data_IF_614378445519
#
_entry.id   IF_614378445519
#
_cell.length_a   1.000
_cell.length_b   1.000
_cell.length_c   1.000
_cell.angle_alpha   90.00
_cell.angle_beta   90.00
_cell.angle_gamma   90.00
#
_symmetry.space_group_name_H-M   'P 1'
#
loop_
_entity.id
_entity.type
_entity.pdbx_description
1 polymer ?
#
# COMPACT_ATOMS: atom_id res chain seq x y z
N UNK A 1 19.53 -8.54 -9.67
CA UNK A 1 19.34 -9.66 -8.87
C UNK A 1 18.33 -8.78 -8.29
N UNK A 2 17.19 -9.72 -7.87
CA UNK A 2 15.72 -9.42 -7.75
C UNK A 2 16.03 -10.38 -6.73
N UNK A 3 16.78 -9.60 -5.79
CA UNK A 3 16.79 -10.43 -3.97
C UNK A 3 15.80 -9.37 -3.25
N UNK A 4 14.29 -9.93 -3.01
CA UNK A 4 13.77 -9.67 -1.84
C UNK A 4 14.64 -10.11 -0.62
N UNK A 5 14.47 -8.36 -0.02
CA UNK A 5 15.43 -8.49 1.02
C UNK A 5 13.99 -8.71 2.40
N UNK A 6 14.55 -8.76 3.66
CA UNK A 6 13.35 -9.17 4.76
C UNK A 6 13.34 -7.56 5.12
N UNK A 7 11.97 -6.85 5.25
CA UNK A 7 11.94 -5.63 5.59
C UNK A 7 11.86 -5.27 7.07
N UNK A 8 12.00 -6.60 8.09
CA UNK A 8 11.93 -6.40 9.47
C UNK A 8 10.62 -6.49 9.73
N UNK A 9 10.41 -6.76 11.11
CA UNK A 9 9.24 -7.39 12.02
C UNK A 9 7.93 -5.96 12.34
N UNK A 10 8.82 -4.83 12.79
CA UNK A 10 7.55 -3.89 12.74
C UNK A 10 7.80 -2.88 11.77
N UNK A 11 6.79 -1.79 11.50
CA UNK A 11 7.31 -0.68 11.02
C UNK A 11 6.38 0.55 11.37
N UNK A 12 6.53 1.96 10.73
CA UNK A 12 6.22 3.17 11.57
C UNK A 12 5.12 3.91 11.56
N UNK A 13 4.46 3.10 10.42
CA UNK A 13 3.05 3.61 10.13
C UNK A 13 2.26 2.86 9.21
N UNK A 14 1.01 3.54 8.63
CA UNK A 14 -0.25 2.83 7.72
C UNK A 14 0.71 3.53 6.49
N UNK A 15 0.24 2.79 5.61
CA UNK A 15 0.34 4.28 4.16
C UNK A 15 -0.07 3.35 2.91
N UNK A 16 -0.95 4.89 2.78
CA UNK A 16 -1.49 4.30 0.90
C UNK A 16 -0.64 5.08 0.16
N UNK A 17 -0.29 4.64 -1.17
CA UNK A 17 0.23 5.81 -2.37
C UNK A 17 -0.28 5.06 -3.54
N UNK A 18 -0.20 6.72 -4.21
CA UNK A 18 -0.67 6.52 -5.59
C UNK A 18 -1.02 7.80 -5.91
N UNK A 19 -0.74 7.69 -7.80
CA UNK A 19 -0.58 8.74 -8.69
C UNK A 19 -2.12 9.60 -7.93
N UNK A 20 -2.22 10.95 -7.38
CA UNK A 20 -3.34 11.42 -6.61
C UNK A 20 -3.39 12.69 -7.61
N UNK A 21 -3.50 12.65 -9.05
CA UNK A 21 -3.69 13.18 -9.81
C UNK A 21 -4.93 12.77 -11.04
N UNK A 22 -4.72 11.90 -10.34
CA UNK A 22 -6.01 10.30 -10.97
C UNK A 22 -6.88 10.20 -10.26
N UNK A 23 -8.09 10.81 -10.18
CA UNK A 23 -9.55 10.41 -10.14
C UNK A 23 -9.46 9.34 -8.87
N UNK A 24 -9.69 8.24 -9.52
CA UNK A 24 -9.71 6.52 -8.71
C UNK A 24 -8.89 6.77 -7.50
N UNK A 25 -7.94 7.56 -7.82
CA UNK A 25 -6.38 7.09 -6.69
C UNK A 25 -6.71 8.33 -5.53
N UNK A 26 -7.18 9.80 -5.56
CA UNK A 26 -7.37 10.52 -4.63
C UNK A 26 -8.93 10.22 -3.82
N UNK A 27 -9.48 9.63 -4.57
CA UNK A 27 -11.03 9.26 -4.04
C UNK A 27 -10.62 8.03 -3.36
N UNK A 28 -10.07 6.89 -3.50
CA UNK A 28 -9.79 6.18 -2.69
C UNK A 28 -8.85 6.21 -1.09
N UNK A 29 -7.98 7.26 -1.57
CA UNK A 29 -7.40 8.06 -0.66
C UNK A 29 -8.14 9.07 0.43
N UNK A 30 -9.38 9.86 0.05
CA UNK A 30 -10.67 10.68 0.38
C UNK A 30 -11.17 9.35 1.65
N UNK A 31 -11.64 8.41 0.99
CA UNK A 31 -12.19 7.47 1.75
C UNK A 31 -11.39 6.56 2.82
N UNK A 32 -10.54 6.15 2.62
CA UNK A 32 -9.58 5.27 3.56
C UNK A 32 -8.97 6.57 4.95
N UNK A 33 -8.89 7.83 4.57
CA UNK A 33 -8.63 8.83 6.09
C UNK A 33 -10.03 9.32 6.13
N UNK A 34 -11.45 9.31 5.74
CA UNK A 34 -12.38 9.61 6.29
C UNK A 34 -13.06 8.31 7.25
N UNK A 35 -12.86 6.77 6.74
CA UNK A 35 -13.18 5.85 7.11
C UNK A 35 -12.42 5.00 7.82
N UNK A 36 -11.01 5.05 8.27
CA UNK A 36 -10.03 3.86 8.41
C UNK A 36 -9.14 4.46 9.25
N UNK A 37 -8.41 5.81 8.71
CA UNK A 37 -7.45 6.19 9.07
C UNK A 37 -7.56 7.29 10.40
N UNK A 38 -8.77 7.99 10.23
CA UNK A 38 -9.59 8.55 11.01
C UNK A 38 -9.85 8.13 12.59
N UNK A 39 -9.94 6.95 12.39
CA UNK A 39 -10.45 5.75 13.35
C UNK A 39 -9.47 5.18 13.93
N UNK A 40 -8.11 5.62 14.00
CA UNK A 40 -6.69 5.38 14.26
C UNK A 40 -5.96 6.60 14.62
N UNK A 41 -6.26 7.68 15.43
CA UNK A 41 -5.45 8.65 16.10
C UNK A 41 -3.97 8.64 16.37
N UNK A 42 -4.17 7.45 17.21
CA UNK A 42 -2.55 7.98 18.00
C UNK A 42 -1.60 6.46 17.04
N UNK A 43 -1.70 6.54 15.73
CA UNK A 43 -1.25 5.57 14.98
C UNK A 43 -0.45 6.22 13.46
N UNK A 44 0.64 6.60 13.22
CA UNK A 44 0.91 7.43 11.81
C UNK A 44 0.56 7.00 11.18
N UNK A 45 0.05 7.60 9.93
CA UNK A 45 -0.42 7.25 8.39
C UNK A 45 0.10 7.98 7.46
N UNK A 46 0.53 7.86 6.89
CA UNK A 46 0.77 8.56 5.52
C UNK A 46 -0.14 8.38 3.76
N UNK A 47 -0.13 9.41 3.60
CA UNK A 47 -0.45 9.32 1.96
C UNK A 47 0.00 9.99 1.48
N UNK A 48 0.85 8.73 0.49
CA UNK A 48 2.04 9.44 -0.66
C UNK A 48 1.61 9.29 -2.11
N UNK A 49 1.93 10.70 -2.59
CA UNK A 49 1.48 10.49 -4.10
C UNK A 49 1.89 11.94 -4.79
N UNK A 50 1.90 12.07 -5.78
CA UNK A 50 2.15 13.39 -7.07
C UNK A 50 0.60 14.01 -7.18
N UNK A 51 0.75 15.28 -6.75
CA UNK A 51 -0.28 16.48 -7.31
C UNK A 51 -1.73 16.05 -6.70
N UNK A 52 -1.45 15.97 -5.41
CA UNK A 52 -3.12 15.52 -4.62
C UNK A 52 -3.85 16.95 -4.92
N UNK A 53 -5.01 16.65 -4.79
CA UNK A 53 -6.07 17.49 -5.15
C UNK A 53 -6.14 18.37 -3.90
N UNK A 54 -6.96 19.65 -3.68
CA UNK A 54 -7.10 20.48 -3.10
C UNK A 54 -7.57 19.82 -1.35
N UNK A 55 -8.68 19.24 -2.01
CA UNK A 55 -9.99 18.50 -1.07
C UNK A 55 -9.16 17.71 -0.35
N UNK A 56 -8.07 16.45 -1.06
CA UNK A 56 -7.63 15.67 -0.25
C UNK A 56 -6.38 17.13 1.00
N UNK A 57 -5.69 17.48 0.48
CA UNK A 57 -4.53 18.29 1.39
C UNK A 57 -5.32 18.54 2.42
N UNK A 58 -6.50 19.37 2.65
CA UNK A 58 -7.44 19.60 3.85
C UNK A 58 -8.00 18.43 4.27
N UNK A 59 -8.23 17.85 3.91
CA UNK A 59 -8.97 16.09 4.59
C UNK A 59 -7.52 16.05 5.24
N UNK A 60 -6.37 15.65 4.86
CA UNK A 60 -5.16 15.25 5.85
C UNK A 60 -4.86 15.79 6.70
N UNK A 61 -4.96 17.65 6.83
CA UNK A 61 -4.86 18.53 7.50
C UNK A 61 -5.74 18.47 8.65
N UNK A 62 -7.01 17.85 8.58
CA UNK A 62 -7.50 17.82 9.58
C UNK A 62 -7.20 16.85 10.58
N UNK A 63 -6.60 15.77 10.39
CA UNK A 63 -6.63 14.71 11.43
C UNK A 63 -4.63 14.73 11.68
N UNK A 64 -4.61 14.70 12.88
CA UNK A 64 -3.16 14.65 13.40
C UNK A 64 -2.21 13.69 12.78
N UNK A 65 -3.21 12.94 13.06
CA UNK A 65 -2.06 11.25 12.32
C UNK A 65 -1.80 10.87 11.18
N UNK A 66 -2.51 11.93 10.58
CA UNK A 66 -2.53 11.70 8.61
C UNK A 66 -1.71 12.82 8.19
N UNK A 67 -0.49 12.43 7.75
CA UNK A 67 0.47 12.94 6.70
C UNK A 67 0.32 12.71 5.51
N UNK A 68 0.68 14.30 4.17
CA UNK A 68 -0.28 13.84 2.76
C UNK A 68 1.41 14.04 2.50
N UNK A 69 2.34 13.26 1.98
CA UNK A 69 3.51 13.58 1.32
C UNK A 69 3.57 13.51 -0.34
N UNK A 70 3.73 14.93 -0.98
CA UNK A 70 3.93 14.80 -2.25
C UNK A 70 5.21 15.17 -2.89
N UNK A 71 5.20 14.96 -4.33
CA UNK A 71 6.42 15.59 -4.77
C UNK A 71 7.62 14.99 -4.69
N UNK A 72 7.48 13.44 -4.37
CA UNK A 72 8.37 12.37 -3.93
C UNK A 72 9.26 11.72 -4.90
N UNK A 73 10.62 11.40 -4.60
CA UNK A 73 11.24 10.42 -5.92
C UNK A 73 10.72 8.91 -6.19
N UNK A 74 10.56 8.28 -6.84
CA UNK A 74 10.35 6.57 -6.84
C UNK A 74 11.30 5.95 -5.82
N UNK A 75 12.33 6.45 -5.52
CA UNK A 75 13.09 5.94 -4.07
C UNK A 75 12.38 6.31 -3.02
N UNK A 76 12.09 7.26 -2.74
CA UNK A 76 11.65 7.51 -1.95
C UNK A 76 9.71 6.92 -1.31
N UNK A 77 9.26 6.51 -2.25
CA UNK A 77 8.29 6.15 -2.18
C UNK A 77 8.17 4.65 -2.18
N UNK A 78 9.43 3.88 -2.31
CA UNK A 78 10.03 2.24 -1.90
C UNK A 78 10.05 2.67 -0.89
N UNK A 79 10.83 3.40 0.18
CA UNK A 79 11.15 3.70 1.67
C UNK A 79 10.08 3.76 2.03
N UNK A 80 9.23 4.23 1.78
CA UNK A 80 8.24 4.03 2.05
C UNK A 80 7.18 3.16 2.59
N UNK A 81 7.12 2.59 1.27
CA UNK A 81 6.30 1.11 1.28
C UNK A 81 7.02 0.27 2.21
N UNK A 82 8.70 0.43 2.01
CA UNK A 82 9.23 -0.77 2.95
C UNK A 82 9.49 -0.39 4.42
N UNK A 83 8.98 0.74 4.48
CA UNK A 83 9.42 1.21 6.19
C UNK A 83 7.63 1.23 7.52
N UNK A 84 6.57 1.32 6.08
CA UNK A 84 5.65 1.09 6.67
C UNK A 84 5.52 -0.10 7.26
N UNK A 85 4.38 -0.58 7.89
CA UNK A 85 4.11 -1.35 8.62
C UNK A 85 3.08 -2.52 7.97
N UNK A 86 1.84 -1.83 7.39
CA UNK A 86 0.53 -2.33 6.38
C UNK A 86 0.83 -1.06 5.63
N UNK A 87 0.76 -1.74 4.13
CA UNK A 87 0.59 -0.86 3.13
C UNK A 87 -0.83 -1.38 2.62
N UNK A 88 -1.56 -0.10 3.05
CA UNK A 88 -2.89 -0.02 2.85
C UNK A 88 -3.94 -0.21 1.57
N UNK A 89 -4.02 -1.03 0.93
CA UNK A 89 -4.15 -0.60 -0.26
C UNK A 89 -5.84 -0.56 -1.02
N UNK A 90 -6.66 0.16 -1.24
CA UNK A 90 -8.48 0.25 -1.95
C UNK A 90 -8.24 0.56 -3.26
N UNK A 91 -8.96 0.14 -3.92
CA UNK A 91 -9.42 1.07 -5.07
C UNK A 91 -11.48 0.57 -5.23
N UNK A 92 -11.63 1.18 -6.04
CA UNK A 92 -12.90 1.37 -6.43
C UNK A 92 -13.32 0.53 -8.12
N UNK A 93 -12.21 0.81 -8.58
CA UNK A 93 -11.89 0.69 -10.00
C UNK A 93 -10.93 -1.20 -10.29
N UNK A 94 -10.99 -1.61 -11.50
CA UNK A 94 -10.43 -3.25 -11.73
C UNK A 94 -9.46 -2.64 -12.40
N UNK A 95 -9.24 -1.72 -13.23
CA UNK A 95 -8.09 -0.97 -13.78
C UNK A 95 -6.52 -0.10 -13.40
N UNK A 96 -5.39 -0.72 -13.70
CA UNK A 96 -4.17 -0.45 -13.77
C UNK A 96 -3.24 -1.02 -12.24
N UNK A 97 -4.00 -1.68 -11.49
CA UNK A 97 -4.17 -1.78 -10.06
C UNK A 97 -2.58 -2.74 -9.68
N UNK A 98 -2.42 -3.58 -10.71
CA UNK A 98 -1.87 -4.52 -9.82
C UNK A 98 0.23 -4.16 -9.74
N UNK A 99 0.13 -3.31 -10.06
CA UNK A 99 1.40 -3.15 -10.04
C UNK A 99 1.64 -2.31 -8.45
N UNK A 100 0.83 -1.63 -7.87
CA UNK A 100 1.48 -1.29 -7.11
C UNK A 100 1.06 -2.40 -5.49
N UNK A 101 0.27 -3.27 -5.86
CA UNK A 101 0.26 -4.28 -5.23
C UNK A 101 1.12 -5.17 -4.79
N UNK A 102 2.00 -5.15 -6.34
CA UNK A 102 3.26 -6.00 -6.29
C UNK A 102 4.16 -5.27 -5.98
N UNK A 103 4.29 -3.88 -6.04
CA UNK A 103 5.70 -3.21 -5.24
C UNK A 103 5.15 -3.46 -3.81
N UNK A 104 3.96 -3.22 -2.89
CA UNK A 104 3.80 -3.76 -1.56
C UNK A 104 4.15 -5.16 -0.89
N UNK A 105 3.84 -5.92 -2.11
CA UNK A 105 3.94 -7.45 -1.30
C UNK A 105 5.68 -7.78 -1.53
N UNK A 106 6.74 -7.03 -2.65
CA UNK A 106 7.64 -7.32 -3.34
C UNK A 106 8.82 -6.65 -2.04
N UNK A 107 8.14 -5.46 -1.84
CA UNK A 107 9.38 -4.49 -0.75
C UNK A 107 8.68 -4.15 0.67
N UNK A 108 7.37 -4.47 0.91
CA UNK A 108 6.54 -4.12 2.19
C UNK A 108 6.56 -5.57 2.84
N UNK A 109 6.07 -5.29 4.36
CA UNK A 109 5.21 -5.86 5.38
C UNK A 109 3.98 -6.54 4.43
N UNK A 110 2.88 -6.28 5.50
CA UNK A 110 1.71 -6.23 5.30
C UNK A 110 1.00 -5.80 4.45
N UNK A 111 0.19 -6.27 3.68
CA UNK A 111 -1.10 -5.52 2.60
C UNK A 111 -2.34 -5.70 3.23
N UNK A 112 -2.68 -4.91 3.07
CA UNK A 112 -4.27 -5.04 3.42
C UNK A 112 -5.07 -4.46 2.57
N UNK A 113 -5.72 -4.93 1.80
CA UNK A 113 -6.88 -4.12 0.81
C UNK A 113 -8.09 -4.94 0.17
N UNK A 114 -8.75 -4.60 -0.61
CA UNK A 114 -10.04 -4.70 -1.10
C UNK A 114 -10.41 -5.63 -1.90
N UNK A 115 -11.47 -6.78 -2.21
CA UNK A 115 -11.43 -7.43 -2.78
C UNK A 115 -11.39 -7.62 -4.59
N UNK A 116 -11.71 -5.82 -5.06
CA UNK A 116 -11.34 -5.39 -6.25
C UNK A 116 -9.81 -5.25 -6.40
N UNK A 117 -8.60 -4.91 -5.48
CA UNK A 117 -7.42 -4.93 -5.70
C UNK A 117 -6.95 -5.85 -6.11
N UNK A 118 -7.65 -7.43 -5.65
CA UNK A 118 -6.85 -8.63 -5.61
C UNK A 118 -7.36 -9.24 -6.85
N UNK A 119 -8.74 -8.68 -7.52
CA UNK A 119 -9.31 -9.39 -8.41
C UNK A 119 -8.53 -10.12 -9.68
N UNK A 120 -8.67 -11.50 -9.94
CA UNK A 120 -7.65 -11.96 -11.38
C UNK A 120 -6.63 -11.74 -10.89
N UNK A 121 -5.91 -11.54 -9.78
CA UNK A 121 -4.48 -11.59 -9.72
C UNK A 121 -3.33 -12.47 -9.05
N UNK A 122 -4.26 -13.29 -8.57
CA UNK A 122 -3.41 -14.44 -7.83
C UNK A 122 -2.77 -14.27 -6.39
N UNK A 123 -2.95 -12.69 -6.12
CA UNK A 123 -2.25 -12.48 -5.24
C UNK A 123 -3.17 -12.74 -3.90
N UNK A 124 -4.09 -13.19 -3.82
CA UNK A 124 -5.27 -13.21 -2.65
C UNK A 124 -4.57 -13.59 -1.58
N UNK A 125 -3.74 -14.93 -1.41
CA UNK A 125 -3.25 -15.56 -0.40
C UNK A 125 -2.11 -14.99 0.33
N UNK A 126 -1.61 -14.11 0.05
CA UNK A 126 -0.80 -12.16 0.41
C UNK A 126 -0.96 -11.51 1.06
N UNK A 127 -2.34 -11.53 0.95
CA UNK A 127 -3.05 -9.87 1.61
C UNK A 127 -4.45 -10.43 2.46
N UNK A 128 -4.34 -9.28 3.72
CA UNK A 128 -5.32 -9.31 4.45
C UNK A 128 -6.81 -8.59 3.82
N UNK A 129 -7.47 -9.22 3.15
CA UNK A 129 -8.92 -8.90 2.68
C UNK A 129 -9.29 -8.31 3.35
N UNK A 130 -9.97 -7.19 3.48
CA UNK A 130 -11.73 -6.61 4.04
C UNK A 130 -12.51 -5.99 3.00
N UNK A 131 -14.00 -7.03 2.89
CA UNK A 131 -14.98 -6.27 1.84
C UNK A 131 -15.33 -4.68 1.69
N UNK A 132 -15.14 -3.78 2.64
CA UNK A 132 -15.31 -3.10 2.70
C UNK A 132 -15.06 -2.00 3.58
N UNK A 133 -14.97 -0.85 3.53
CA UNK A 133 -13.75 0.18 4.46
C UNK A 133 -13.76 -0.53 5.66
N UNK A 134 -14.95 -0.83 6.62
CA UNK A 134 -14.93 -1.27 7.99
C UNK A 134 -14.66 -2.91 8.22
N UNK A 135 -14.23 -3.59 7.69
CA UNK A 135 -13.75 -4.21 7.20
C UNK A 135 -12.24 -4.60 6.67
N UNK A 136 -11.42 -3.24 6.02
CA UNK A 136 -10.44 -2.50 6.19
C UNK A 136 -9.97 -2.77 7.38
N UNK A 137 -10.76 -1.60 8.10
CA UNK A 137 -10.28 -0.95 9.47
C UNK A 137 -10.06 -1.93 10.44
N UNK A 138 -10.93 -3.47 10.30
CA UNK A 138 -10.58 -4.58 11.41
C UNK A 138 -9.87 -5.33 10.82
N UNK A 139 -9.35 -5.86 9.69
CA UNK A 139 -8.05 -5.95 8.89
C UNK A 139 -6.68 -5.30 9.42
N UNK A 140 -6.94 -3.79 9.30
CA UNK A 140 -5.90 -2.98 9.78
C UNK A 140 -5.80 -2.85 11.76
N UNK A 141 -6.85 -3.19 12.07
CA UNK A 141 -6.76 -3.55 13.75
C UNK A 141 -5.68 -4.86 14.25
N UNK A 142 -6.50 -5.95 13.35
CA UNK A 142 -6.05 -7.07 13.32
C UNK A 142 -4.26 -6.91 13.28
N UNK A 143 -3.72 -6.75 12.02
CA UNK A 143 -1.93 -6.75 11.58
C UNK A 143 -1.74 -6.03 12.50
N UNK A 144 -1.86 -5.07 12.96
CA UNK A 144 -0.90 -4.12 13.72
C UNK A 144 -0.61 -4.87 15.26
N UNK A 145 -1.42 -5.75 15.45
CA UNK A 145 -1.18 -7.04 16.44
C UNK A 145 -0.16 -7.96 15.78
N UNK A 146 0.43 -8.27 15.07
CA UNK A 146 1.37 -8.95 14.28
C UNK A 146 2.43 -8.49 14.32
N UNK A 147 3.38 -9.23 14.22
CA UNK A 147 5.49 -9.07 13.81
C UNK A 147 4.86 -9.62 12.55
N UNK A 148 5.76 -8.91 11.48
CA UNK A 148 5.56 -9.31 10.29
C UNK A 148 7.07 -10.47 10.26
N UNK A 149 6.97 -11.84 10.57
CA UNK A 149 8.09 -13.26 10.69
C UNK A 149 8.94 -13.05 9.59
N UNK A 150 9.99 -13.59 9.96
CA UNK A 150 10.63 -13.97 8.84
C UNK A 150 9.90 -15.55 7.80
N UNK A 151 9.55 -15.96 8.75
CA UNK A 151 8.39 -17.16 8.23
C UNK A 151 7.31 -16.34 7.41
N UNK A 152 6.89 -14.84 7.66
CA UNK A 152 5.88 -14.71 6.61
C UNK A 152 6.18 -13.95 5.41
N UNK A 153 7.43 -13.26 5.51
CA UNK A 153 8.44 -13.10 4.57
C UNK A 153 8.98 -14.22 3.50
N UNK A 154 9.32 -15.06 4.34
CA UNK A 154 10.13 -16.56 3.33
C UNK A 154 8.84 -17.21 2.42
N UNK A 155 7.44 -17.25 2.86
CA UNK A 155 6.69 -17.95 2.17
C UNK A 155 6.40 -17.09 1.46
N UNK A 156 6.01 -15.70 1.85
CA UNK A 156 5.46 -14.54 0.25
C UNK A 156 6.85 -14.93 -0.59
N UNK A 157 7.73 -15.05 -0.36
CA UNK A 157 8.86 -14.94 -1.48
C UNK A 157 9.01 -16.04 -2.74
N UNK A 158 8.74 -17.65 -2.03
CA UNK A 158 8.71 -18.38 -2.32
C UNK A 158 7.42 -18.65 -3.36
N UNK A 159 6.18 -17.97 -2.99
CA UNK A 159 4.89 -17.70 -3.43
C UNK A 159 5.25 -16.32 -5.30
N UNK A 160 5.95 -15.49 -4.32
CA UNK A 160 6.09 -14.52 -5.71
C UNK A 160 7.12 -15.13 -6.59
N UNK A 161 8.22 -16.15 -6.12
CA UNK A 161 9.18 -16.37 -6.89
C UNK A 161 8.29 -17.68 -7.70
N UNK A 162 7.56 -18.29 -7.67
CA UNK A 162 7.34 -18.98 -8.51
C UNK A 162 6.25 -18.79 -9.32
N UNK A 163 5.58 -18.38 -9.27
CA UNK A 163 4.30 -17.60 -9.74
C UNK A 163 4.51 -15.97 -10.78
N UNK A 164 5.40 -15.66 -10.18
CA UNK A 164 6.12 -13.88 -11.07
C UNK A 164 7.28 -14.13 -11.09
N UNK A 165 8.17 -15.57 -11.41
CA UNK A 165 9.26 -15.43 -12.03
C UNK A 165 9.54 -14.81 -12.84
N UNK A 166 8.65 -14.97 -13.91
CA UNK A 166 8.67 -14.82 -15.70
C UNK A 166 8.67 -12.91 -15.68
N UNK A 167 10.02 -12.65 -15.79
CA UNK A 167 10.34 -11.12 -15.72
C UNK A 167 9.40 -9.87 -15.66
N UNK A 168 9.02 -10.24 -14.27
CA UNK A 168 8.36 -8.94 -13.80
C UNK A 168 9.87 -7.98 -13.73
N UNK A 169 10.08 -7.32 -14.69
CA UNK A 169 11.44 -6.54 -15.21
C UNK A 169 11.40 -6.08 -13.72
N UNK A 170 12.27 -5.50 -13.26
CA UNK A 170 12.77 -4.57 -12.20
C UNK A 170 12.18 -3.44 -13.01
N UNK A 171 12.53 -3.20 -14.02
CA UNK A 171 11.95 -2.19 -14.78
C UNK A 171 10.23 -2.24 -14.71
N UNK A 172 8.97 -3.01 -14.95
CA UNK A 172 7.69 -2.97 -14.90
C UNK A 172 8.02 -2.30 -12.94
N UNK A 173 8.08 -2.59 -12.24
CA UNK A 173 8.03 -2.42 -10.73
C UNK A 173 8.78 -0.98 -10.63
N UNK A 174 9.59 -0.57 -11.68
CA UNK A 174 10.44 0.67 -11.23
C UNK A 174 9.46 1.60 -12.33
N UNK A 175 8.85 1.40 -13.47
CA UNK A 175 8.07 1.89 -14.69
C UNK A 175 6.30 1.83 -13.87
N UNK A 176 5.85 1.15 -13.19
CA UNK A 176 4.50 1.50 -12.38
C UNK A 176 4.98 2.44 -11.07
N UNK A 177 6.08 3.14 -11.06
CA UNK A 177 6.73 4.08 -10.18
C UNK A 177 7.10 5.61 -11.28
N UNK A 178 6.03 5.02 -11.95
CA UNK A 178 6.00 6.46 -13.23
C UNK A 178 5.04 7.50 -12.33
N UNK A 179 4.81 7.50 -11.42
CA UNK A 179 4.23 9.42 -10.75
C UNK A 179 5.31 10.59 -11.33
N UNK A 180 5.53 10.45 -12.55
CA UNK A 180 5.78 11.18 -13.39
C UNK A 180 5.19 12.17 -14.26
N UNK A 181 4.49 13.09 -13.88
CA UNK A 181 3.71 14.29 -14.75
C UNK A 181 2.07 13.75 -14.67
#
# INVERSE_FOLDING_TARGET
NNAMDYPGAHGKYLLYHGNLSVPENYMAAIELVNQVFSKLPNLPTIIAGNNPPKELIQLCAHFDNVELKSNLTTEQIHELIREAHINVLYTNQNTGIKLKLLNALYSGKFAVVNPLMVDGSGLESLCAIGKNLNDVLLKVKEYLLLDYSSLYFNNRKVFLSEHFNNKISSQLLMEAIDFSS
#
